data_IF_302397938238
#
_entry.id   IF_302397938238
#
_cell.length_a   1.000
_cell.length_b   1.000
_cell.length_c   1.000
_cell.angle_alpha   90.00
_cell.angle_beta   90.00
_cell.angle_gamma   90.00
#
_symmetry.space_group_name_H-M   'P 1'
#
loop_
_entity.id
_entity.type
_entity.pdbx_description
1 polymer ?
#
# COMPACT_ATOMS: atom_id res chain seq x y z
N UNK A 1 4.68 -14.70 13.42
CA UNK A 1 6.19 -14.69 12.37
C UNK A 1 6.41 -14.02 11.54
N UNK A 2 6.80 -12.70 11.67
CA UNK A 2 7.32 -11.22 10.62
C UNK A 2 8.72 -12.26 10.24
N UNK A 3 8.20 -12.04 8.97
CA UNK A 3 9.81 -12.24 7.91
C UNK A 3 10.92 -11.23 7.94
N UNK A 4 11.46 -11.47 7.25
CA UNK A 4 12.83 -9.93 7.52
C UNK A 4 12.67 -9.25 6.53
N UNK A 5 11.44 -8.81 5.94
CA UNK A 5 11.00 -7.58 5.27
C UNK A 5 10.15 -7.26 6.25
N UNK A 6 9.70 -7.30 7.74
CA UNK A 6 8.71 -6.91 8.51
C UNK A 6 7.12 -6.75 8.09
N UNK A 7 6.61 -7.69 7.27
CA UNK A 7 5.26 -8.21 6.92
C UNK A 7 5.33 -9.52 7.22
N UNK A 8 4.04 -9.49 7.45
CA UNK A 8 3.44 -10.91 8.10
C UNK A 8 3.52 -12.03 6.74
N UNK A 9 2.89 -13.35 7.12
CA UNK A 9 2.86 -14.00 6.11
C UNK A 9 1.93 -13.55 5.56
N UNK A 10 0.11 -13.10 6.01
CA UNK A 10 -0.97 -13.01 5.33
C UNK A 10 -0.67 -11.70 4.47
N UNK A 11 -0.05 -11.18 4.77
CA UNK A 11 0.79 -9.57 3.75
C UNK A 11 1.38 -10.30 2.97
N UNK A 12 2.01 -11.83 3.00
CA UNK A 12 2.59 -11.76 1.55
C UNK A 12 1.73 -12.07 0.32
N UNK A 13 0.77 -12.44 0.85
CA UNK A 13 -0.70 -12.64 -0.41
C UNK A 13 -1.15 -11.30 -1.45
N UNK A 14 -1.00 -10.31 -0.92
CA UNK A 14 -1.00 -8.71 -0.66
C UNK A 14 -0.21 -7.93 -2.02
N UNK A 15 0.98 -8.57 -1.89
CA UNK A 15 2.03 -8.34 -2.47
C UNK A 15 2.01 -8.97 -3.70
N UNK A 16 1.69 -9.69 -4.13
CA UNK A 16 1.14 -10.44 -5.43
C UNK A 16 0.01 -9.74 -6.02
N UNK A 17 -0.78 -9.53 -4.90
CA UNK A 17 -2.41 -8.68 -5.54
C UNK A 17 -1.79 -7.57 -6.18
N UNK A 18 -1.07 -6.71 -5.74
CA UNK A 18 -0.70 -5.41 -5.48
C UNK A 18 0.51 -5.33 -6.93
N UNK A 19 1.32 -6.14 -7.47
CA UNK A 19 1.78 -6.41 -8.35
C UNK A 19 0.98 -7.16 -9.36
N UNK A 20 0.36 -7.54 -9.59
CA UNK A 20 -0.33 -8.42 -10.65
C UNK A 20 -0.92 -7.14 -11.30
N UNK A 21 -0.24 -7.38 -12.53
CA UNK A 21 -1.33 -6.63 -13.85
C UNK A 21 -2.46 -6.77 -14.19
N UNK A 22 -3.02 -7.93 -13.96
CA UNK A 22 -4.43 -8.30 -14.20
C UNK A 22 -5.66 -7.91 -13.40
N UNK A 23 -5.19 -6.91 -12.42
CA UNK A 23 -6.11 -6.27 -11.68
C UNK A 23 -6.80 -5.07 -12.08
N UNK A 24 -8.44 -5.38 -12.72
CA UNK A 24 -9.03 -4.11 -13.10
C UNK A 24 -9.32 -3.49 -12.23
N UNK A 25 -9.03 -2.10 -12.35
CA UNK A 25 -9.85 -0.99 -11.59
C UNK A 25 -10.62 -1.27 -11.07
N UNK A 26 -11.89 -1.19 -11.50
CA UNK A 26 -13.33 -1.11 -11.49
C UNK A 26 -13.64 -1.97 -10.69
N UNK A 27 -12.87 -3.56 -10.71
CA UNK A 27 -13.17 -4.82 -9.90
C UNK A 27 -12.47 -4.64 -8.48
N UNK A 28 -11.33 -3.57 -8.41
CA UNK A 28 -10.65 -2.88 -7.29
C UNK A 28 -11.56 -2.38 -6.27
N UNK A 29 -11.77 -1.70 -7.18
CA UNK A 29 -11.85 -0.07 -6.61
C UNK A 29 -14.20 -0.67 -5.59
N UNK A 30 -14.50 -2.11 -6.48
CA UNK A 30 -15.83 -2.25 -6.14
C UNK A 30 -15.29 -3.29 -4.76
N UNK A 31 -14.67 -4.10 -4.18
CA UNK A 31 -13.99 -4.73 -3.63
C UNK A 31 -13.17 -3.67 -2.30
N UNK A 32 -12.86 -2.79 -2.74
CA UNK A 32 -12.08 -1.82 -1.97
C UNK A 32 -13.33 -1.19 -1.11
N UNK A 33 -14.58 -1.30 -1.59
CA UNK A 33 -15.91 -0.16 -0.96
C UNK A 33 -16.31 -1.21 -0.33
N UNK A 34 -16.26 -2.68 -0.42
CA UNK A 34 -16.67 -3.44 0.50
C UNK A 34 -16.01 -3.72 2.00
N UNK A 35 -14.32 -3.39 1.89
CA UNK A 35 -14.32 -3.00 3.48
C UNK A 35 -14.83 -3.22 4.47
N UNK A 36 -14.62 -3.52 5.73
CA UNK A 36 -15.00 -2.97 6.65
C UNK A 36 -13.66 -2.19 6.88
N UNK A 37 -14.12 -1.48 8.85
CA UNK A 37 -13.17 -0.52 9.22
C UNK A 37 -11.76 -1.07 9.47
N UNK A 38 -11.97 -2.66 9.98
CA UNK A 38 -10.73 -3.40 10.78
C UNK A 38 -9.77 -3.59 9.44
N UNK A 39 -10.49 -4.34 8.52
CA UNK A 39 -9.92 -4.47 7.22
C UNK A 39 -9.47 -3.06 6.34
N UNK A 40 -10.01 -2.06 6.39
CA UNK A 40 -9.44 -0.68 5.71
C UNK A 40 -8.40 -0.55 6.99
N UNK A 41 -8.47 -0.14 7.83
CA UNK A 41 -7.34 0.07 8.91
C UNK A 41 -5.86 -0.78 8.55
N UNK A 42 -6.01 -2.02 8.11
CA UNK A 42 -5.04 -3.30 7.97
C UNK A 42 -4.60 -2.80 6.82
N UNK A 43 -5.45 -2.92 5.69
CA UNK A 43 -5.21 -2.52 4.51
C UNK A 43 -4.03 -1.21 4.17
N UNK A 44 -4.55 0.02 4.71
CA UNK A 44 -4.11 1.37 5.00
C UNK A 44 -2.50 1.31 5.64
N UNK A 45 -2.45 0.38 6.79
CA UNK A 45 -0.88 0.09 7.34
C UNK A 45 -0.02 -0.68 6.66
N UNK A 46 -0.62 -1.90 6.17
CA UNK A 46 0.45 -2.74 5.14
C UNK A 46 0.75 -1.34 4.30
N UNK A 47 0.06 -0.27 3.21
CA UNK A 47 0.38 0.10 2.32
C UNK A 47 1.40 1.33 2.66
N UNK A 48 1.20 1.89 3.94
CA UNK A 48 2.39 2.42 4.68
C UNK A 48 3.14 1.66 4.90
N UNK A 49 3.93 0.69 4.98
CA UNK A 49 4.99 -0.32 5.50
C UNK A 49 5.75 0.07 3.94
N UNK A 50 5.11 -0.18 3.22
CA UNK A 50 5.45 -0.39 1.36
C UNK A 50 6.20 1.23 1.43
N UNK A 51 5.36 2.56 1.11
CA UNK A 51 5.65 3.61 1.38
C UNK A 51 7.11 4.14 2.18
N UNK A 52 6.83 3.55 3.25
CA UNK A 52 8.07 3.76 4.27
C UNK A 52 9.35 3.00 3.75
N UNK A 53 9.02 2.21 2.90
CA UNK A 53 10.24 1.38 2.38
C UNK A 53 10.86 1.53 1.53
N UNK A 54 9.90 2.19 0.22
CA UNK A 54 10.35 2.90 -0.65
C UNK A 54 11.06 4.67 -0.37
N UNK A 55 10.71 5.36 0.36
CA UNK A 55 11.33 6.07 1.21
C UNK A 55 12.87 6.08 1.39
N UNK A 56 12.75 4.70 2.35
CA UNK A 56 14.36 4.12 2.45
C UNK A 56 15.31 3.73 1.68
N UNK A 57 14.49 2.72 0.68
CA UNK A 57 15.02 2.64 -1.05
C UNK A 57 14.71 2.60 -2.00
N UNK A 58 14.73 4.09 -2.36
CA UNK A 58 13.83 4.52 -3.75
C UNK A 58 14.13 3.22 -4.97
N UNK A 59 14.95 2.89 -4.93
CA UNK A 59 15.68 1.89 -6.21
C UNK A 59 15.74 0.46 -5.82
N UNK A 60 15.33 0.13 -4.69
CA UNK A 60 15.62 -1.39 -4.59
C UNK A 60 15.29 -2.30 -5.22
N UNK A 61 13.79 -2.04 -5.77
CA UNK A 61 13.26 -3.03 -6.81
C UNK A 61 13.62 -2.95 -8.29
N UNK A 62 14.22 -1.74 -8.60
CA UNK A 62 14.60 -1.60 -10.25
C UNK A 62 15.88 -2.02 -10.51
N UNK A 63 16.71 -1.94 -9.32
CA UNK A 63 18.09 -2.50 -10.08
C UNK A 63 18.91 -3.92 -10.36
N UNK A 64 18.10 -5.15 -9.91
CA UNK A 64 18.35 -6.19 -9.63
C UNK A 64 17.91 -7.16 -10.63
N UNK A 65 17.11 -6.57 -11.64
CA UNK A 65 16.76 -7.70 -12.56
C UNK A 65 16.52 -9.22 -12.22
N UNK A 66 15.76 -9.42 -11.01
CA UNK A 66 15.73 -10.32 -10.59
C UNK A 66 14.22 -10.55 -10.20
N UNK A 67 13.87 -12.11 -10.89
CA UNK A 67 12.31 -12.48 -11.16
C UNK A 67 11.62 -12.40 -10.36
N UNK A 68 12.30 -12.82 -9.32
CA UNK A 68 11.77 -12.68 -7.31
C UNK A 68 11.17 -11.69 -7.63
N UNK A 69 11.71 -10.36 -8.01
CA UNK A 69 11.07 -8.73 -7.79
C UNK A 69 9.62 -9.09 -8.37
N UNK A 70 9.55 -9.47 -9.02
CA UNK A 70 7.71 -9.58 -9.64
C UNK A 70 6.89 -9.66 -8.91
N UNK A 71 7.29 -10.09 -7.40
CA UNK A 71 6.16 -10.09 -6.68
C UNK A 71 6.23 -8.96 -6.14
N UNK A 72 7.06 -7.98 -6.00
CA UNK A 72 6.92 -7.04 -5.28
C UNK A 72 6.43 -5.75 -5.83
N UNK A 73 5.49 -5.41 -5.14
CA UNK A 73 4.60 -4.42 -5.87
C UNK A 73 5.59 -2.95 -6.26
N UNK A 74 4.94 -2.49 -7.33
CA UNK A 74 5.96 -1.00 -7.21
C UNK A 74 5.39 0.41 -6.49
N UNK A 75 6.32 1.24 -6.40
CA UNK A 75 6.13 2.58 -5.80
C UNK A 75 4.70 3.14 -7.01
N UNK A 76 4.43 2.71 -7.81
CA UNK A 76 2.72 3.03 -8.74
C UNK A 76 1.80 2.37 -8.26
N UNK A 77 2.33 0.94 -8.06
CA UNK A 77 1.41 0.18 -8.04
C UNK A 77 0.70 0.74 -6.26
N UNK A 78 1.49 0.53 -5.09
CA UNK A 78 1.33 1.15 -3.98
C UNK A 78 0.67 2.63 -3.93
N UNK A 79 1.13 3.43 -4.66
CA UNK A 79 0.50 4.88 -4.95
C UNK A 79 -0.87 4.98 -5.10
N UNK A 80 -1.48 3.73 -6.22
CA UNK A 80 -2.47 3.72 -6.44
C UNK A 80 -3.41 3.32 -6.33
N UNK A 81 -3.25 2.16 -5.32
CA UNK A 81 -4.28 1.26 -4.40
C UNK A 81 -4.26 2.39 -3.22
N UNK A 82 -3.45 3.21 -2.29
CA UNK A 82 -4.00 4.17 -1.58
C UNK A 82 -4.90 4.85 -1.89
N UNK A 83 -4.57 5.82 -3.31
CA UNK A 83 -5.29 6.55 -4.26
C UNK A 83 -6.84 6.04 -4.12
N UNK A 84 -7.14 4.69 -4.29
CA UNK A 84 -8.21 4.62 -4.32
C UNK A 84 -9.23 4.19 -3.46
N UNK A 85 -8.16 3.33 -1.78
CA UNK A 85 -8.48 3.45 -0.91
C UNK A 85 -9.49 4.51 -0.69
N UNK A 86 -8.50 5.91 -0.96
CA UNK A 86 -9.25 7.48 -0.56
C UNK A 86 -10.65 7.28 -0.94
N UNK A 87 -10.46 7.60 -1.95
CA UNK A 87 -11.78 8.02 -3.41
C UNK A 87 -12.85 6.98 -2.88
N UNK A 88 -12.76 5.74 -2.61
CA UNK A 88 -13.82 5.31 -2.09
C UNK A 88 -14.30 5.25 -0.82
N UNK A 89 -13.24 5.26 0.34
CA UNK A 89 -13.88 5.28 1.43
C UNK A 89 -13.43 6.40 1.92
N UNK A 90 -13.00 7.86 2.18
CA UNK A 90 -12.62 8.81 2.56
C UNK A 90 -13.53 9.09 3.62
N UNK A 91 -14.98 9.20 3.11
CA UNK A 91 -16.00 9.77 4.26
C UNK A 91 -15.94 8.98 5.47
N UNK A 92 -15.71 7.20 4.91
CA UNK A 92 -15.58 6.88 6.50
C UNK A 92 -14.37 6.81 7.41
N UNK A 93 -13.33 6.71 6.27
CA UNK A 93 -11.78 6.50 6.89
C UNK A 93 -11.29 8.18 7.49
N UNK A 94 -11.93 8.91 7.24
CA UNK A 94 -11.33 10.67 7.71
C UNK A 94 -11.84 10.77 9.30
N UNK A 95 -13.04 9.52 9.80
CA UNK A 95 -13.83 9.56 11.33
C UNK A 95 -12.65 8.68 12.07
N UNK A 96 -11.78 7.96 11.61
CA UNK A 96 -11.22 6.85 12.55
C UNK A 96 -9.77 7.66 12.60
N UNK A 97 -9.35 7.96 14.38
CA UNK A 97 -8.47 8.16 15.01
C UNK A 97 -6.85 7.50 14.68
N UNK A 98 -7.35 6.05 14.34
CA UNK A 98 -5.99 5.17 13.79
C UNK A 98 -5.74 5.51 12.67
N UNK A 99 -6.75 6.10 12.00
CA UNK A 99 -6.49 6.15 10.23
C UNK A 99 -5.34 7.35 9.86
N UNK A 100 -5.95 8.67 10.93
CA UNK A 100 -5.50 10.02 11.21
C UNK A 100 -3.81 9.68 11.50
N UNK A 101 -3.87 9.12 12.36
CA UNK A 101 -2.38 8.80 12.76
C UNK A 101 -1.27 7.65 11.75
N UNK A 102 -2.27 7.14 11.38
CA UNK A 102 -1.17 6.50 9.74
C UNK A 102 -1.16 7.10 9.18
N UNK A 103 -2.17 8.12 8.29
CA UNK A 103 -1.97 9.15 7.38
C UNK A 103 -0.94 10.48 7.92
N UNK A 104 -0.88 10.84 9.13
CA UNK A 104 0.05 11.73 9.20
C UNK A 104 1.47 10.45 9.59
N UNK A 105 1.53 9.68 9.77
CA UNK A 105 2.92 8.85 9.77
C UNK A 105 3.17 8.76 7.70
N UNK A 106 2.36 8.70 7.26
CA UNK A 106 2.88 8.18 5.94
C UNK A 106 3.04 10.21 5.40
N UNK A 107 2.08 11.46 5.97
CA UNK A 107 2.42 12.73 5.36
C UNK A 107 4.06 12.97 5.03
N UNK A 108 5.06 12.34 6.38
CA UNK A 108 6.28 13.11 6.03
C UNK A 108 7.13 12.38 4.76
N UNK A 109 6.03 11.37 4.06
CA UNK A 109 6.42 10.71 2.41
C UNK A 109 6.16 11.38 1.18
N UNK A 110 5.42 12.51 1.34
CA UNK A 110 4.85 13.59 0.16
C UNK A 110 5.90 14.57 -0.19
N UNK A 111 6.73 14.90 0.60
CA UNK A 111 7.93 16.04 0.07
C UNK A 111 8.94 16.33 -0.63
N UNK A 112 9.12 14.53 -1.18
CA UNK A 112 10.14 14.37 -2.04
C UNK A 112 9.83 14.52 -3.49
N UNK A 113 8.64 15.21 -3.44
CA UNK A 113 8.46 16.01 -4.66
C UNK A 113 8.51 17.40 -5.46
N UNK A 114 9.11 18.13 -4.38
CA UNK A 114 9.57 19.68 -4.76
C UNK A 114 10.62 20.23 -4.54
N UNK A 115 11.98 19.21 -5.07
CA UNK A 115 13.02 19.82 -5.14
C UNK A 115 13.92 19.38 -6.30
#
# INVERSE_FOLDING_TARGET
MIAHDEFSAQELCLHYLLASPNVDESILSSALSKLNHEEMISLIRYLGKWLKKYERFPHAVTVLGLKACDWVPKLDDVVRYVGLMLDQNFSSLVLLPDFQEELKSMEGLAVIESQ
#
